data_IF_393010635787
#
_entry.id   IF_393010635787
#
_cell.length_a   1.000
_cell.length_b   1.000
_cell.length_c   1.000
_cell.angle_alpha   90.00
_cell.angle_beta   90.00
_cell.angle_gamma   90.00
#
_symmetry.space_group_name_H-M   'P 1'
#
loop_
_entity.id
_entity.type
_entity.pdbx_description
1 polymer ?
#
# COMPACT_ATOMS: atom_id res chain seq x y z
N UNK A 1 23.35 -6.57 74.88
CA UNK A 1 23.53 -5.73 73.49
C UNK A 1 25.25 -6.53 73.06
N UNK A 2 24.71 -7.63 72.34
CA UNK A 2 26.42 -7.79 71.85
C UNK A 2 26.25 -7.35 69.98
N UNK A 3 27.49 -6.99 69.43
CA UNK A 3 27.63 -6.49 68.22
C UNK A 3 28.19 -7.60 67.71
N UNK A 4 27.54 -7.48 65.96
CA UNK A 4 27.80 -8.52 65.18
C UNK A 4 28.95 -8.15 64.90
N UNK A 5 29.60 -8.79 64.47
CA UNK A 5 31.40 -8.43 63.64
C UNK A 5 31.18 -8.93 62.48
N UNK A 6 30.99 -8.33 61.53
CA UNK A 6 31.14 -8.63 60.14
C UNK A 6 32.94 -9.05 59.52
N UNK A 7 32.90 -10.29 59.75
CA UNK A 7 34.20 -10.26 59.62
C UNK A 7 34.23 -10.67 57.69
N UNK A 8 35.47 -9.36 57.39
CA UNK A 8 36.05 -9.11 56.45
C UNK A 8 36.41 -10.10 55.48
N UNK A 9 36.06 -11.04 54.58
CA UNK A 9 36.10 -11.93 53.31
C UNK A 9 36.26 -11.46 52.02
N UNK A 10 36.99 -10.78 51.92
CA UNK A 10 37.31 -9.64 50.34
C UNK A 10 38.61 -9.80 50.22
N UNK A 11 39.20 -10.88 49.90
CA UNK A 11 40.03 -10.57 48.67
C UNK A 11 40.40 -11.74 48.01
N UNK A 12 40.83 -12.10 46.63
CA UNK A 12 41.47 -12.78 45.96
C UNK A 12 40.40 -14.00 44.90
N UNK A 13 39.66 -13.38 44.54
CA UNK A 13 38.99 -14.28 42.95
C UNK A 13 38.40 -13.21 42.02
N UNK A 14 39.27 -12.23 41.56
CA UNK A 14 39.19 -11.35 40.71
C UNK A 14 40.50 -10.99 39.27
N UNK A 15 41.09 -11.54 38.27
CA UNK A 15 40.42 -11.29 36.90
C UNK A 15 40.52 -12.26 36.34
N UNK A 16 39.90 -12.51 35.63
CA UNK A 16 39.60 -13.53 34.46
C UNK A 16 38.42 -14.07 33.90
N UNK A 17 37.14 -12.97 33.39
CA UNK A 17 36.46 -13.04 32.97
C UNK A 17 36.46 -11.78 31.95
N UNK A 18 37.29 -11.23 31.83
CA UNK A 18 37.32 -9.84 31.24
C UNK A 18 37.68 -9.54 29.85
N UNK A 19 37.93 -11.25 28.88
CA UNK A 19 38.27 -11.26 27.58
C UNK A 19 37.54 -11.83 26.40
N UNK A 20 36.36 -12.17 26.83
CA UNK A 20 35.38 -12.70 25.77
C UNK A 20 34.38 -11.83 25.30
N UNK A 21 34.11 -10.79 25.72
CA UNK A 21 32.61 -10.29 25.44
C UNK A 21 33.17 -8.94 24.22
N UNK A 22 34.02 -9.01 23.43
CA UNK A 22 34.18 -8.29 22.33
C UNK A 22 34.38 -8.87 20.50
N UNK A 23 33.91 -9.77 20.39
CA UNK A 23 33.81 -10.15 19.06
C UNK A 23 32.30 -10.61 18.71
N UNK A 24 31.39 -10.38 19.38
CA UNK A 24 29.71 -10.60 18.54
C UNK A 24 29.29 -9.56 18.07
N UNK A 25 29.78 -8.57 18.03
CA UNK A 25 29.21 -7.06 17.28
C UNK A 25 29.66 -6.69 15.98
N UNK A 26 29.56 -7.66 15.01
CA UNK A 26 29.54 -7.47 13.64
C UNK A 26 29.06 -8.49 13.03
N UNK A 27 27.55 -7.73 12.58
CA UNK A 27 27.06 -8.43 11.26
C UNK A 27 25.75 -7.98 11.86
N UNK A 28 25.30 -7.45 12.24
CA UNK A 28 23.44 -7.02 11.70
C UNK A 28 24.17 -5.72 10.34
N UNK A 29 24.05 -6.13 9.64
CA UNK A 29 23.62 -5.27 8.43
C UNK A 29 22.40 -5.65 8.18
N UNK A 30 21.62 -4.59 8.53
CA UNK A 30 20.19 -4.13 7.97
C UNK A 30 20.67 -4.05 6.48
N UNK A 31 20.16 -5.01 5.74
CA UNK A 31 19.65 -5.11 4.85
C UNK A 31 18.39 -4.26 4.74
N UNK A 32 18.34 -2.83 4.61
CA UNK A 32 16.90 -2.48 3.97
C UNK A 32 17.22 -2.80 2.57
N UNK A 33 16.43 -3.86 2.85
CA UNK A 33 16.01 -4.24 1.61
C UNK A 33 14.48 -3.86 0.97
N UNK A 34 15.37 -2.21 0.43
CA UNK A 34 13.78 -1.76 -0.63
C UNK A 34 13.56 -3.35 -1.28
N UNK A 35 11.97 -2.77 -1.54
CA UNK A 35 11.24 -4.17 -1.49
C UNK A 35 11.50 -4.00 -3.13
N UNK A 36 12.42 -5.28 -3.68
CA UNK A 36 12.81 -5.82 -4.70
C UNK A 36 11.84 -5.92 -5.03
N UNK A 37 10.66 -5.45 -5.96
CA UNK A 37 9.87 -6.63 -7.49
C UNK A 37 10.09 -7.72 -7.76
N UNK A 38 9.49 -8.65 -7.40
CA UNK A 38 9.96 -9.81 -8.15
C UNK A 38 9.78 -9.82 -9.40
N UNK A 39 10.32 -11.21 -10.34
CA UNK A 39 10.71 -10.78 -11.43
C UNK A 39 9.30 -11.60 -12.16
N UNK A 40 8.25 -11.73 -11.66
CA UNK A 40 6.72 -12.08 -12.33
C UNK A 40 6.15 -10.76 -11.97
N UNK A 41 6.04 -10.24 -10.89
CA UNK A 41 5.28 -8.94 -10.41
C UNK A 41 5.95 -7.79 -11.70
N UNK A 42 7.66 -7.90 -11.91
CA UNK A 42 7.69 -7.09 -13.22
C UNK A 42 7.98 -7.08 -14.73
N UNK A 43 7.22 -8.26 -14.68
CA UNK A 43 6.89 -8.90 -16.10
C UNK A 43 5.32 -8.51 -15.82
N UNK A 44 4.38 -8.00 -15.25
CA UNK A 44 3.52 -8.34 -14.96
C UNK A 44 3.30 -7.18 -15.14
N UNK A 45 3.76 -5.78 -14.15
CA UNK A 45 3.56 -4.22 -14.83
C UNK A 45 4.50 -3.90 -16.00
N UNK A 46 4.90 -4.99 -16.83
CA UNK A 46 5.41 -4.75 -18.05
C UNK A 46 4.59 -4.95 -19.27
N UNK A 47 3.42 -5.75 -18.97
CA UNK A 47 2.40 -5.66 -19.62
C UNK A 47 1.13 -4.96 -19.71
N UNK A 48 0.83 -4.49 -18.11
CA UNK A 48 0.30 -3.41 -17.90
C UNK A 48 0.44 -1.64 -18.53
N UNK A 49 1.61 -1.54 -18.60
CA UNK A 49 2.65 -0.57 -19.27
C UNK A 49 2.28 -0.15 -20.70
N UNK A 50 1.91 -1.58 -21.33
CA UNK A 50 2.08 -1.49 -22.83
C UNK A 50 0.10 -1.18 -23.03
N UNK A 51 -0.82 -1.22 -22.48
CA UNK A 51 -2.20 -0.85 -22.66
C UNK A 51 -2.54 0.42 -22.80
N UNK A 52 -3.46 1.10 -23.26
CA UNK A 52 -3.81 2.04 -23.25
C UNK A 52 -3.63 3.39 -21.73
N UNK A 53 -3.28 4.56 -22.08
CA UNK A 53 -2.59 5.34 -20.89
C UNK A 53 -4.10 6.43 -20.50
N UNK A 54 -5.16 5.86 -21.46
CA UNK A 54 -6.05 7.37 -21.02
C UNK A 54 -8.03 6.18 -21.16
N UNK A 55 -8.77 7.26 -20.16
CA UNK A 55 -10.19 6.32 -20.53
C UNK A 55 -10.77 7.43 -20.90
N UNK A 56 -12.49 6.76 -21.30
CA UNK A 56 -13.23 8.12 -22.31
C UNK A 56 -14.06 8.07 -21.29
N UNK A 57 -13.92 9.23 -20.23
CA UNK A 57 -14.69 9.72 -19.45
C UNK A 57 -16.54 10.54 -19.28
N UNK A 58 -16.37 10.66 -21.25
CA UNK A 58 -17.67 10.93 -21.48
C UNK A 58 -18.50 11.33 -20.91
N UNK A 59 -19.13 9.47 -20.45
CA UNK A 59 -20.28 9.45 -19.77
C UNK A 59 -20.20 9.40 -18.58
N UNK A 60 -19.22 9.53 -17.99
CA UNK A 60 -19.36 9.62 -16.57
C UNK A 60 -19.52 10.90 -15.29
N UNK A 61 -20.15 10.67 -14.73
CA UNK A 61 -20.67 11.78 -13.61
C UNK A 61 -19.88 13.31 -13.82
N UNK A 62 -19.99 14.15 -13.61
CA UNK A 62 -19.06 15.59 -13.79
C UNK A 62 -18.32 15.57 -12.37
N UNK A 63 -18.68 14.43 -11.07
CA UNK A 63 -17.83 14.48 -10.15
C UNK A 63 -16.51 13.29 -10.21
N UNK A 64 -16.95 12.12 -11.28
CA UNK A 64 -16.34 11.47 -11.72
C UNK A 64 -14.96 11.70 -12.54
N UNK A 65 -15.63 12.71 -13.83
CA UNK A 65 -14.63 13.25 -14.26
C UNK A 65 -14.13 14.49 -13.77
N UNK A 66 -14.03 15.14 -12.71
CA UNK A 66 -13.54 16.33 -11.98
C UNK A 66 -12.06 15.49 -11.13
N UNK A 67 -12.60 13.89 -10.67
CA UNK A 67 -11.69 13.40 -10.00
C UNK A 67 -10.74 12.53 -10.95
N UNK A 68 -11.03 12.12 -12.12
CA UNK A 68 -10.36 11.42 -13.20
C UNK A 68 -9.21 13.22 -13.62
N UNK A 69 -9.41 14.03 -13.27
CA UNK A 69 -8.40 15.04 -14.11
C UNK A 69 -7.36 14.81 -12.65
N UNK A 70 -7.51 14.73 -11.51
CA UNK A 70 -6.78 14.99 -10.19
C UNK A 70 -5.69 13.66 -10.63
N UNK A 71 -6.73 12.32 -10.54
CA UNK A 71 -5.80 11.21 -11.02
C UNK A 71 -5.01 11.42 -12.43
N UNK A 72 -5.10 12.04 -13.35
CA UNK A 72 -4.16 12.00 -14.34
C UNK A 72 -3.14 12.85 -14.35
N UNK A 73 -3.43 14.33 -13.45
CA UNK A 73 -2.59 15.10 -13.76
C UNK A 73 -1.52 14.81 -12.35
N UNK A 74 -2.07 13.71 -11.16
CA UNK A 74 -1.32 13.43 -10.46
C UNK A 74 -0.47 12.25 -10.92
N UNK A 75 -0.91 11.00 -11.29
CA UNK A 75 -0.23 9.80 -11.67
C UNK A 75 0.81 9.97 -12.42
N UNK A 76 0.67 10.88 -13.19
CA UNK A 76 0.93 11.09 -14.63
C UNK A 76 2.25 11.29 -14.37
N UNK A 77 2.83 12.55 -13.27
CA UNK A 77 4.45 12.74 -12.55
C UNK A 77 5.28 11.80 -12.65
N UNK A 78 4.69 10.11 -12.52
CA UNK A 78 6.53 9.38 -12.03
C UNK A 78 6.00 8.55 -12.73
N UNK A 79 5.04 8.05 -13.44
CA UNK A 79 5.10 7.01 -14.60
C UNK A 79 3.96 6.95 -15.54
N UNK A 80 3.52 6.48 -16.36
CA UNK A 80 2.42 6.63 -17.54
C UNK A 80 0.92 5.64 -16.78
N UNK A 81 0.33 6.46 -16.65
CA UNK A 81 -1.11 6.02 -16.31
C UNK A 81 -1.26 4.37 -16.71
N UNK A 82 -0.93 4.15 -18.02
CA UNK A 82 -1.22 2.91 -18.29
C UNK A 82 -1.17 1.67 -17.17
N UNK A 83 -0.33 1.74 -16.27
CA UNK A 83 0.15 0.72 -15.03
C UNK A 83 -1.48 0.94 -14.05
N UNK A 84 -1.95 1.98 -13.68
CA UNK A 84 -2.82 1.58 -13.14
C UNK A 84 -4.65 1.22 -13.50
N UNK A 85 -4.46 1.78 -15.40
CA UNK A 85 -5.27 1.60 -15.84
C UNK A 85 -5.98 0.14 -16.22
N UNK A 86 -4.79 -0.45 -16.95
CA UNK A 86 -4.87 -1.76 -17.14
C UNK A 86 -4.22 -2.75 -15.80
N UNK A 87 -4.21 -2.89 -14.50
CA UNK A 87 -4.12 -3.84 -13.22
C UNK A 87 -5.45 -4.29 -13.54
N UNK A 88 -4.48 -5.14 -12.93
CA UNK A 88 -6.30 -6.44 -12.58
C UNK A 88 -6.70 -6.13 -11.21
N UNK A 89 -6.74 -5.55 -10.21
CA UNK A 89 -6.98 -4.64 -9.11
C UNK A 89 -8.11 -4.40 -9.32
N UNK A 90 -9.38 -4.47 -8.47
CA UNK A 90 -11.15 -4.39 -8.63
C UNK A 90 -11.47 -4.12 -7.64
N UNK A 91 -11.03 -4.75 -6.51
CA UNK A 91 -11.61 -4.34 -4.62
C UNK A 91 -11.13 -3.34 -4.73
N UNK A 92 -12.19 -2.07 -3.35
CA UNK A 92 -11.97 -1.43 -3.08
C UNK A 92 -10.98 -1.20 -2.01
N UNK A 93 -10.47 -2.18 -1.40
CA UNK A 93 -8.86 -2.21 -0.51
C UNK A 93 -8.06 -2.07 -1.36
N UNK A 94 -7.84 -3.06 -2.50
CA UNK A 94 -6.95 -2.87 -3.25
C UNK A 94 -6.53 -1.95 -3.85
N UNK A 95 -7.68 -1.08 -4.35
CA UNK A 95 -7.47 0.53 -4.49
C UNK A 95 -7.04 1.37 -3.43
N UNK A 96 -7.07 1.39 -2.24
CA UNK A 96 -7.51 1.53 -1.17
C UNK A 96 -5.53 1.11 -0.69
N UNK A 97 -4.81 0.14 -0.84
CA UNK A 97 -3.48 0.03 -0.75
C UNK A 97 -3.01 0.60 -1.52
N UNK A 98 -2.52 0.21 -3.12
CA UNK A 98 -2.20 1.01 -4.01
C UNK A 98 -2.14 2.55 -3.25
N UNK A 99 -3.11 3.54 -3.61
CA UNK A 99 -3.22 4.75 -3.58
C UNK A 99 -2.63 4.93 -2.30
N UNK A 100 -2.13 4.30 -0.99
CA UNK A 100 -1.76 4.69 -0.06
C UNK A 100 -0.27 4.09 -0.32
N UNK A 101 0.17 3.33 -0.86
CA UNK A 101 1.56 3.03 -1.50
C UNK A 101 2.20 3.79 -2.19
N UNK A 102 1.58 4.88 -2.92
CA UNK A 102 1.32 5.63 -4.11
C UNK A 102 2.34 6.98 -3.15
N UNK A 103 1.63 7.41 -2.20
CA UNK A 103 1.64 8.07 -1.16
C UNK A 103 3.07 8.64 -0.71
N UNK A 104 3.40 6.93 -0.20
CA UNK A 104 4.34 7.14 0.38
C UNK A 104 5.88 6.76 -0.30
N UNK A 105 5.72 6.74 -1.79
CA UNK A 105 6.50 7.42 -2.49
C UNK A 105 7.85 8.69 -2.03
N UNK A 106 8.61 8.19 -2.20
CA UNK A 106 9.79 9.31 -1.95
C UNK A 106 9.10 10.55 -3.10
N UNK A 107 8.96 11.78 -3.08
CA UNK A 107 8.93 13.10 -3.79
C UNK A 107 7.13 13.19 -4.41
N UNK A 108 6.73 12.11 -3.72
CA UNK A 108 4.96 11.96 -3.68
C UNK A 108 4.47 13.20 -3.61
N UNK A 109 3.65 13.57 -4.26
CA UNK A 109 2.63 15.21 -3.83
C UNK A 109 1.31 14.85 -3.61
N UNK A 110 1.32 13.62 -3.49
CA UNK A 110 -1.02 13.08 -3.47
C UNK A 110 -0.68 13.42 -1.76
N UNK A 111 -1.58 14.23 -1.47
CA UNK A 111 -2.32 14.76 -0.30
C UNK A 111 -3.31 13.91 0.17
N UNK A 112 -3.51 13.35 1.36
CA UNK A 112 -4.81 13.05 1.82
C UNK A 112 -5.73 13.17 1.23
N UNK A 113 -6.08 14.73 0.52
CA UNK A 113 -7.54 15.22 -0.24
C UNK A 113 -7.24 14.27 -2.11
N UNK A 114 -6.23 14.47 -2.29
CA UNK A 114 -5.80 13.90 -3.44
C UNK A 114 -6.20 12.14 -3.41
N UNK A 115 -5.64 11.94 -2.77
CA UNK A 115 -5.53 10.09 -2.48
C UNK A 115 -7.51 9.90 -2.40
N UNK A 116 -8.04 10.12 -1.64
CA UNK A 116 -9.38 9.95 -1.63
C UNK A 116 -10.21 10.54 -2.79
N UNK A 117 -10.00 11.49 -3.60
CA UNK A 117 -10.28 11.78 -4.75
C UNK A 117 -10.20 10.49 -5.95
N UNK A 118 -8.66 10.11 -6.26
CA UNK A 118 -7.88 9.14 -7.24
C UNK A 118 -8.68 7.96 -6.37
N UNK A 119 -8.83 7.32 -5.32
CA UNK A 119 -9.35 5.90 -4.91
C UNK A 119 -10.51 6.18 -5.28
N UNK A 120 -11.88 7.35 -5.15
CA UNK A 120 -13.30 7.10 -5.63
C UNK A 120 -13.25 6.82 -7.21
N UNK A 121 -12.19 7.71 -7.51
CA UNK A 121 -12.50 7.54 -9.51
C UNK A 121 -11.92 6.08 -9.89
N UNK A 122 -10.89 5.48 -9.28
CA UNK A 122 -10.55 4.38 -9.17
C UNK A 122 -11.47 3.09 -9.28
N UNK A 123 -12.41 3.05 -8.13
CA UNK A 123 -13.33 2.16 -7.00
C UNK A 123 -14.72 2.32 -8.04
N UNK A 124 -14.90 3.68 -8.83
CA UNK A 124 -15.69 4.07 -9.74
C UNK A 124 -15.69 3.44 -11.31
N UNK A 125 -14.77 4.07 -11.41
CA UNK A 125 -14.08 3.33 -12.81
C UNK A 125 -14.01 1.91 -13.10
N UNK A 126 -13.62 1.19 -11.98
CA UNK A 126 -13.98 -0.39 -11.90
C UNK A 126 -15.20 -1.11 -12.01
N UNK A 127 -16.21 -0.18 -11.85
CA UNK A 127 -17.38 -0.75 -11.48
C UNK A 127 -18.04 -0.68 -13.00
N UNK A 128 -17.25 0.27 -13.56
CA UNK A 128 -18.05 1.01 -15.57
C UNK A 128 -17.07 -0.38 -16.21
N UNK A 129 -15.72 -0.14 -16.23
CA UNK A 129 -14.62 -0.74 -17.13
C UNK A 129 -14.22 -2.04 -16.66
N UNK A 130 -14.46 -2.53 -15.45
CA UNK A 130 -13.90 -3.76 -15.24
C UNK A 130 -14.89 -4.64 -14.61
N UNK A 131 -16.29 -4.78 -14.87
CA UNK A 131 -17.11 -4.78 -13.87
C UNK A 131 -17.74 -6.16 -14.05
N UNK A 132 -17.14 -7.33 -14.82
CA UNK A 132 -17.15 -8.38 -15.06
C UNK A 132 -16.07 -8.94 -14.02
N UNK A 133 -14.51 -8.40 -14.32
CA UNK A 133 -13.33 -8.76 -13.04
C UNK A 133 -14.31 -8.77 -11.88
N UNK A 134 -14.31 -7.37 -11.51
CA UNK A 134 -14.89 -7.02 -10.14
C UNK A 134 -16.23 -8.25 -9.60
N UNK A 135 -16.66 -9.14 -10.36
CA UNK A 135 -18.56 -9.47 -10.38
C UNK A 135 -17.48 -11.11 -10.09
N UNK A 136 -16.63 -11.49 -10.79
CA UNK A 136 -15.63 -12.75 -10.02
C UNK A 136 -15.18 -12.91 -8.89
N UNK A 137 -14.46 -11.29 -8.61
CA UNK A 137 -14.11 -11.21 -7.59
C UNK A 137 -14.58 -10.94 -6.14
N UNK A 138 -15.83 -10.46 -6.55
CA UNK A 138 -16.98 -10.18 -5.44
C UNK A 138 -17.62 -12.16 -5.07
N UNK A 139 -17.83 -12.66 -6.15
CA UNK A 139 -18.21 -14.03 -6.17
C UNK A 139 -17.26 -15.02 -5.10
N UNK A 140 -15.97 -14.69 -5.56
CA UNK A 140 -14.63 -15.55 -5.00
C UNK A 140 -14.39 -14.87 -3.27
N UNK A 141 -15.11 -13.99 -2.72
CA UNK A 141 -15.03 -13.31 -1.47
C UNK A 141 -15.62 -14.00 -0.31
N UNK A 142 -15.25 -14.14 1.00
CA UNK A 142 -16.17 -14.25 2.01
C UNK A 142 -17.19 -13.54 2.17
N UNK A 143 -18.03 -13.64 2.50
CA UNK A 143 -19.54 -13.05 2.80
C UNK A 143 -19.36 -11.58 3.74
N UNK A 144 -18.46 -11.94 4.75
CA UNK A 144 -18.01 -10.66 5.25
C UNK A 144 -17.42 -9.35 4.30
N UNK A 145 -16.09 -10.04 3.68
CA UNK A 145 -15.42 -9.27 2.72
C UNK A 145 -16.40 -8.82 1.38
N UNK A 146 -16.92 -9.53 1.03
CA UNK A 146 -18.02 -9.29 0.14
C UNK A 146 -19.19 -8.16 0.52
N UNK A 147 -19.62 -7.93 1.62
CA UNK A 147 -20.30 -6.92 2.07
C UNK A 147 -19.83 -5.96 2.22
N UNK A 148 -18.45 -5.69 2.93
CA UNK A 148 -17.39 -4.77 3.10
C UNK A 148 -17.21 -4.20 1.82
N UNK A 149 -16.61 -4.56 0.65
CA UNK A 149 -16.60 -4.28 -0.49
C UNK A 149 -17.79 -3.48 -1.11
N UNK A 150 -18.48 -4.42 -0.96
CA UNK A 150 -19.86 -3.83 -1.75
C UNK A 150 -20.57 -2.13 -0.94
N UNK A 151 -20.51 -2.45 0.77
CA UNK A 151 -20.31 -0.76 0.93
C UNK A 151 -19.80 0.28 0.46
N UNK A 152 -18.59 -0.14 0.41
CA UNK A 152 -17.58 1.03 -0.45
C UNK A 152 -17.67 1.23 -1.37
N UNK A 153 -17.90 0.53 -2.21
CA UNK A 153 -18.87 0.68 -3.80
C UNK A 153 -20.23 1.65 -3.85
N UNK A 154 -20.72 1.12 -2.44
CA UNK A 154 -22.29 1.82 -3.05
C UNK A 154 -22.13 3.23 -2.26
N UNK A 155 -20.54 3.68 -1.41
CA UNK A 155 -20.58 5.17 -1.04
C UNK A 155 -19.98 5.51 -1.92
N UNK A 156 -19.35 4.76 -2.59
CA UNK A 156 -18.39 5.88 -3.74
C UNK A 156 -19.65 5.97 -4.61
N UNK A 157 -20.37 5.14 -5.70
CA UNK A 157 -21.66 5.58 -6.47
C UNK A 157 -22.87 6.52 -5.96
N UNK A 158 -22.78 7.09 -4.63
CA UNK A 158 -23.66 7.50 -4.24
C UNK A 158 -23.02 9.08 -3.92
N UNK A 159 -21.72 9.08 -3.56
CA UNK A 159 -20.55 10.38 -3.96
C UNK A 159 -20.77 11.16 -5.49
N UNK A 160 -21.04 10.34 -6.31
CA UNK A 160 -21.06 10.89 -7.44
C UNK A 160 -22.65 10.90 -8.21
N UNK A 161 -23.31 10.53 -7.71
CA UNK A 161 -24.74 9.87 -8.56
C UNK A 161 -25.56 9.30 -8.67
N UNK A 162 -24.57 8.06 -8.87
CA UNK A 162 -24.64 7.25 -9.37
C UNK A 162 -25.91 6.42 -8.79
N UNK A 163 -27.17 5.28 -9.56
CA UNK A 163 -27.92 4.75 -9.26
C UNK A 163 -27.48 3.26 -9.28
#
# INVERSE_FOLDING_TARGET
>A
MPEIRYKVWMQHRLPLLMAASLALASAVCLHAAGDEIDAATKAKIALFDKGPSSIDVSAYPAGAKANYNVFKSTCSLCHTLARPINCDFVLPDEWSRYVKRMMFKPSSNITPEKAKKIYQFLVYDTTIRKKDLLDKALAAATPGDKAAAQSKIDEVNAAFGAK
#
